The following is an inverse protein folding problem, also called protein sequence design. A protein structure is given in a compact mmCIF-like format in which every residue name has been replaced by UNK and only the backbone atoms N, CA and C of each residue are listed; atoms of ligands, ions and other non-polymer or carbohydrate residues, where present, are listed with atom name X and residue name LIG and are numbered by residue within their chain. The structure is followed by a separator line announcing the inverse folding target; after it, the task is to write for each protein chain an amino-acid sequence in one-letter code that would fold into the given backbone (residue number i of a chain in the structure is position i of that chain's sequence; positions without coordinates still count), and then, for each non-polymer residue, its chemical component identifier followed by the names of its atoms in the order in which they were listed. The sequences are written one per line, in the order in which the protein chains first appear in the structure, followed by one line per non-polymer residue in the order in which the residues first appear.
data_IF_952973691161
#
_entry.id   IF_952973691161
#
_cell.length_a   1.000
_cell.length_b   1.000
_cell.length_c   1.000
_cell.angle_alpha   90.00
_cell.angle_beta   90.00
_cell.angle_gamma   90.00
#
_symmetry.space_group_name_H-M   'P 1'
#
loop_
_entity.id
_entity.type
_entity.pdbx_description
1 polymer ?
#
# COMPACT_ATOMS: atom_id res chain seq x y z
N UNK A 1 -27.20 -4.85 -50.25
CA UNK A 1 -26.42 -4.31 -50.06
C UNK A 1 -26.05 -3.21 -48.68
N UNK A 2 -27.34 -3.01 -48.00
CA UNK A 2 -27.72 -2.48 -46.58
C UNK A 2 -27.44 -2.84 -45.47
N UNK A 3 -27.74 -4.75 -45.50
CA UNK A 3 -27.96 -5.41 -44.42
C UNK A 3 -26.14 -6.07 -43.90
N UNK A 4 -25.23 -5.49 -45.07
CA UNK A 4 -23.94 -6.07 -45.07
C UNK A 4 -22.92 -5.12 -43.95
N UNK A 5 -23.49 -3.81 -44.34
CA UNK A 5 -22.86 -2.99 -44.03
C UNK A 5 -23.08 -2.51 -42.16
N UNK A 6 -24.37 -2.96 -42.42
CA UNK A 6 -24.75 -2.70 -40.39
C UNK A 6 -23.96 -4.11 -39.38
N UNK A 7 -23.70 -5.07 -40.39
CA UNK A 7 -23.19 -6.12 -39.05
C UNK A 7 -21.37 -5.59 -39.11
N UNK A 8 -21.02 -4.73 -40.13
CA UNK A 8 -19.27 -4.83 -39.83
C UNK A 8 -19.40 -3.56 -38.82
N UNK A 9 -20.13 -2.81 -39.05
CA UNK A 9 -20.20 -2.14 -37.71
C UNK A 9 -20.40 -2.40 -36.60
N UNK A 10 -21.19 -3.09 -36.14
CA UNK A 10 -21.53 -3.86 -34.57
C UNK A 10 -20.14 -4.69 -34.14
N UNK A 11 -19.54 -5.29 -35.16
CA UNK A 11 -18.31 -6.16 -34.65
C UNK A 11 -16.87 -5.15 -34.74
N UNK A 12 -16.98 -3.57 -34.96
CA UNK A 12 -15.70 -2.81 -34.70
C UNK A 12 -15.96 -2.04 -33.24
N UNK A 13 -17.21 -2.18 -33.13
CA UNK A 13 -17.72 -1.60 -31.41
C UNK A 13 -17.52 -2.92 -30.62
N UNK A 14 -17.85 -3.50 -30.51
CA UNK A 14 -17.08 -4.75 -29.58
C UNK A 14 -16.01 -4.86 -29.15
N UNK A 15 -14.71 -4.67 -29.75
CA UNK A 15 -13.44 -4.47 -29.82
C UNK A 15 -12.89 -3.53 -28.71
N UNK A 16 -13.44 -2.61 -29.46
CA UNK A 16 -13.29 -1.03 -29.19
C UNK A 16 -13.35 -0.94 -27.43
N UNK A 17 -14.37 -1.97 -26.90
CA UNK A 17 -14.62 -1.87 -25.35
C UNK A 17 -13.76 -2.99 -24.52
N UNK A 18 -13.01 -3.90 -25.42
CA UNK A 18 -12.16 -4.91 -24.58
C UNK A 18 -10.86 -4.19 -24.18
N UNK A 19 -10.51 -3.30 -24.94
CA UNK A 19 -9.25 -2.56 -24.60
C UNK A 19 -9.48 -1.77 -22.88
N UNK A 20 -10.61 -1.34 -22.93
CA UNK A 20 -10.69 -0.17 -21.84
C UNK A 20 -10.84 -1.14 -20.49
N UNK A 21 -10.88 -1.80 -20.74
CA UNK A 21 -10.94 -2.67 -19.11
C UNK A 21 -9.45 -3.23 -18.92
N UNK A 22 -8.63 -3.96 -19.75
CA UNK A 22 -7.52 -4.18 -19.40
C UNK A 22 -6.54 -3.09 -18.74
N UNK A 23 -6.59 -2.01 -19.29
CA UNK A 23 -5.86 -0.66 -18.76
C UNK A 23 -6.53 -0.47 -17.56
N UNK A 24 -7.85 -0.95 -16.96
CA UNK A 24 -8.17 -0.51 -15.41
C UNK A 24 -7.26 -1.12 -14.32
N UNK A 25 -7.55 -2.57 -14.67
CA UNK A 25 -6.58 -3.59 -13.87
C UNK A 25 -5.17 -2.82 -13.96
N UNK A 26 -4.02 -2.78 -14.76
CA UNK A 26 -3.20 -2.18 -14.69
C UNK A 26 -2.87 -0.93 -13.85
N UNK A 27 -4.15 0.13 -13.46
CA UNK A 27 -3.74 1.08 -12.89
C UNK A 27 -4.37 1.25 -11.48
N UNK A 28 -4.13 -0.29 -11.16
CA UNK A 28 -4.77 -0.60 -9.91
C UNK A 28 -3.52 -1.72 -8.74
N UNK A 29 -2.39 -2.00 -10.30
CA UNK A 29 -1.54 -2.97 -9.43
C UNK A 29 -0.13 -1.70 -9.25
N UNK A 30 -0.59 -0.43 -9.59
CA UNK A 30 0.73 0.71 -9.24
C UNK A 30 0.71 1.43 -8.32
N UNK A 31 -0.49 1.25 -7.18
CA UNK A 31 -0.23 1.63 -5.89
C UNK A 31 0.47 1.21 -4.83
N UNK A 32 1.25 1.94 -3.99
CA UNK A 32 2.19 1.15 -3.27
C UNK A 32 1.34 0.40 -2.36
N UNK A 33 1.66 -0.79 -1.68
CA UNK A 33 0.46 -1.56 -0.90
C UNK A 33 0.27 -0.87 0.26
N UNK A 34 -0.99 -0.21 0.12
CA UNK A 34 -1.70 0.13 1.39
C UNK A 34 -1.91 -0.50 2.50
N UNK A 35 -1.98 -2.10 1.79
CA UNK A 35 -2.11 -2.88 2.58
C UNK A 35 -1.04 -4.10 3.39
N UNK A 36 -1.39 -3.90 4.36
CA UNK A 36 -0.36 -4.26 5.56
C UNK A 36 -0.04 -6.04 5.08
N UNK A 37 1.54 -6.82 4.57
CA UNK A 37 1.30 -8.22 4.73
C UNK A 37 0.35 -9.12 5.31
N UNK A 38 0.11 -9.92 4.61
CA UNK A 38 -0.32 -11.18 5.05
C UNK A 38 -0.07 -11.93 6.11
N UNK A 39 -0.59 -12.36 7.20
CA UNK A 39 0.28 -12.98 8.18
C UNK A 39 -0.86 -13.01 9.27
N UNK A 40 -0.89 -14.00 10.93
CA UNK A 40 -1.67 -14.08 11.75
C UNK A 40 -2.14 -13.00 12.65
N UNK A 41 -1.31 -12.05 12.48
CA UNK A 41 -0.84 -11.14 13.31
C UNK A 41 -1.27 -9.24 12.79
N UNK A 42 -1.27 -9.80 11.65
CA UNK A 42 -2.12 -8.51 10.81
C UNK A 42 -2.92 -8.08 11.36
N UNK A 43 -4.54 -8.71 11.80
CA UNK A 43 -5.54 -8.04 12.15
C UNK A 43 -5.56 -7.18 13.27
N UNK A 44 -4.93 -7.86 14.06
CA UNK A 44 -3.78 -7.36 15.15
C UNK A 44 -3.16 -5.59 14.92
N UNK A 45 -2.73 -5.95 14.06
CA UNK A 45 -1.67 -4.39 13.82
C UNK A 45 -2.77 -3.78 12.77
N UNK A 46 -3.47 -4.31 12.18
CA UNK A 46 -4.20 -3.01 11.24
C UNK A 46 -5.69 -2.70 12.63
N UNK A 47 -6.00 -3.25 13.85
CA UNK A 47 -6.76 -3.12 14.37
C UNK A 47 -6.69 -2.30 15.76
N UNK A 48 -5.43 -2.19 15.94
CA UNK A 48 -4.27 -1.25 16.90
C UNK A 48 -3.95 -0.22 16.25
N UNK A 49 -2.92 -0.50 15.14
CA UNK A 49 -1.94 1.06 14.73
C UNK A 49 -3.07 1.81 13.63
N UNK A 50 -3.92 1.37 13.20
CA UNK A 50 -4.51 2.51 11.99
C UNK A 50 -5.93 3.01 12.82
N UNK A 51 -6.16 3.08 14.08
CA UNK A 51 -6.95 3.52 15.01
C UNK A 51 -6.15 5.00 14.74
N UNK A 52 -5.54 5.62 14.45
CA UNK A 52 -5.40 7.56 14.71
C UNK A 52 -4.42 7.87 13.51
N UNK A 53 -4.19 6.70 12.01
CA UNK A 53 -3.49 6.96 10.98
C UNK A 53 -3.22 6.21 10.15
N UNK A 54 -3.45 6.54 8.81
CA UNK A 54 -3.05 4.68 7.66
C UNK A 54 -2.18 4.17 7.64
N UNK A 55 -2.28 2.62 6.95
CA UNK A 55 -1.08 1.90 7.31
C UNK A 55 0.30 2.30 6.56
N UNK A 56 -0.18 3.00 5.82
CA UNK A 56 1.45 3.52 5.03
C UNK A 56 2.35 3.89 5.54
N UNK A 57 1.90 4.86 7.54
CA UNK A 57 2.97 5.48 8.23
C UNK A 57 3.57 4.08 8.66
N UNK A 58 3.15 2.76 8.30
CA UNK A 58 3.82 1.28 8.96
C UNK A 58 4.75 1.08 7.77
N UNK A 59 3.90 0.80 6.37
CA UNK A 59 4.23 0.47 5.37
C UNK A 59 5.71 1.08 4.88
N UNK A 60 5.58 2.18 4.91
CA UNK A 60 7.09 3.67 4.62
C UNK A 60 8.39 2.99 5.54
N UNK A 61 7.98 2.82 6.48
CA UNK A 61 9.41 2.16 7.59
C UNK A 61 9.65 0.81 7.33
N UNK A 62 11.54 0.97 7.88
CA UNK A 62 11.81 0.17 8.02
C UNK A 62 13.17 0.15 9.16
N UNK A 63 12.53 -0.45 10.45
CA UNK A 63 13.53 -0.48 11.40
C UNK A 63 13.97 -1.83 12.06
N UNK A 64 14.82 -2.07 13.11
CA UNK A 64 15.36 -2.88 13.87
C UNK A 64 14.28 -3.45 14.81
N UNK A 65 14.20 -4.70 15.14
CA UNK A 65 13.14 -4.76 16.11
C UNK A 65 13.31 -4.35 18.00
N UNK A 66 14.54 -3.99 17.92
CA UNK A 66 14.45 -2.94 18.98
C UNK A 66 13.43 -1.62 18.96
N UNK A 67 13.76 -1.19 18.03
CA UNK A 67 13.41 0.38 17.02
C UNK A 67 11.82 0.48 16.91
N UNK A 68 11.01 -1.06 16.69
CA UNK A 68 9.58 -1.31 16.42
C UNK A 68 9.54 -1.19 17.67
N UNK A 69 9.82 -1.83 18.95
CA UNK A 69 9.86 -1.99 20.16
C UNK A 69 9.32 -0.49 20.83
N UNK A 70 10.10 0.07 20.70
CA UNK A 70 10.34 1.79 21.05
C UNK A 70 8.90 2.26 20.01
N UNK A 71 8.78 1.65 19.13
CA UNK A 71 7.48 2.71 18.15
C UNK A 71 6.38 2.15 19.11
N UNK A 72 6.12 0.96 19.19
CA UNK A 72 5.02 0.21 19.76
C UNK A 72 5.12 1.11 20.89
N UNK A 73 5.47 0.49 21.56
CA UNK A 73 5.63 1.70 23.30
C UNK A 73 5.45 3.23 23.44
N UNK A 74 5.92 3.42 22.28
CA UNK A 74 5.47 5.28 22.36
C UNK A 74 3.93 5.09 22.12
N UNK A 75 3.75 4.42 20.67
CA UNK A 75 1.87 4.62 20.50
C UNK A 75 1.15 4.55 21.48
N UNK A 76 1.53 3.40 22.68
CA UNK A 76 0.67 2.72 23.95
C UNK A 76 1.21 3.71 24.92
N UNK A 77 2.07 4.62 24.99
CA UNK A 77 1.63 6.00 25.83
C UNK A 77 1.17 6.83 25.37
N UNK A 78 0.65 6.61 24.01
CA UNK A 78 -0.19 7.73 23.27
C UNK A 78 -1.73 7.30 23.33
N UNK A 79 -1.92 5.93 23.78
CA UNK A 79 -3.37 5.73 24.21
C UNK A 79 -3.79 4.78 23.31
N UNK A 80 -3.18 4.20 22.31
CA UNK A 80 -3.58 2.66 21.81
C UNK A 80 -3.38 1.41 22.91
N UNK A 81 -4.80 0.75 22.76
CA UNK A 81 -5.00 0.22 23.98
C UNK A 81 -4.72 -1.22 23.31
N UNK A 82 -3.21 -1.66 24.04
CA UNK A 82 -2.48 -3.07 23.79
C UNK A 82 -2.01 -4.03 25.08
N UNK A 83 -2.64 -5.21 25.25
CA UNK A 83 -1.78 -5.63 25.94
C UNK A 83 -0.21 -5.54 25.93
N UNK A 84 0.58 -6.82 26.85
CA UNK A 84 1.87 -6.83 26.39
C UNK A 84 2.22 -7.96 25.48
N UNK A 85 1.15 -8.48 26.13
CA UNK A 85 1.35 -9.86 24.62
C UNK A 85 0.86 -9.73 23.27
N UNK A 86 0.00 -8.59 23.23
CA UNK A 86 -0.19 -8.00 21.76
C UNK A 86 0.60 -6.82 21.46
N UNK A 87 1.55 -6.35 22.33
CA UNK A 87 2.60 -6.00 22.03
C UNK A 87 3.59 -6.15 21.28
N UNK A 88 3.96 -7.51 22.23
CA UNK A 88 4.97 -8.50 21.58
C UNK A 88 4.54 -8.99 20.13
N UNK A 89 3.81 -9.26 20.40
CA UNK A 89 2.74 -9.93 18.88
C UNK A 89 2.89 -8.94 17.53
N UNK A 90 2.60 -7.82 17.70
CA UNK A 90 3.14 -6.21 17.17
C UNK A 90 3.81 -6.24 16.42
N UNK A 91 5.50 -6.37 17.58
CA UNK A 91 6.46 -6.50 17.16
C UNK A 91 7.45 -7.30 16.49
N UNK A 92 6.73 -8.57 16.94
CA UNK A 92 7.20 -9.39 15.94
C UNK A 92 6.71 -9.32 14.84
N UNK A 93 4.82 -9.32 14.53
CA UNK A 93 4.76 -8.57 12.47
C UNK A 93 5.82 -7.86 12.51
N UNK A 94 5.98 -6.53 12.93
CA UNK A 94 6.32 -5.75 12.42
C UNK A 94 8.23 -5.64 12.08
N UNK A 95 8.65 -6.45 12.61
CA UNK A 95 10.73 -6.91 12.75
C UNK A 95 10.48 -7.63 11.68
N UNK A 96 9.47 -8.34 11.65
CA UNK A 96 9.55 -9.73 10.25
C UNK A 96 9.02 -9.14 8.61
N UNK A 97 8.18 -8.24 8.74
CA UNK A 97 7.63 -8.22 7.53
C UNK A 97 8.51 -6.70 7.18
N UNK A 98 9.02 -5.46 7.80
CA UNK A 98 9.45 -4.11 7.53
C UNK A 98 10.85 -4.39 8.46
N UNK A 99 12.02 -5.20 8.09
CA UNK A 99 12.77 -5.17 8.76
C UNK A 99 14.09 -3.86 8.25
N UNK A 100 14.83 -3.41 8.89
CA UNK A 100 15.83 -2.32 8.55
C UNK A 100 16.43 -2.65 7.23
N UNK A 101 17.03 -3.76 7.02
CA UNK A 101 17.44 -4.63 5.67
C UNK A 101 16.96 -4.45 4.29
N UNK A 102 15.34 -4.65 4.33
CA UNK A 102 14.85 -4.08 3.65
C UNK A 102 15.03 -2.83 2.76
N UNK A 103 14.55 -2.88 1.33
CA UNK A 103 14.57 -1.54 0.64
C UNK A 103 13.42 -1.09 1.21
N UNK A 104 13.61 0.69 1.26
CA UNK A 104 12.09 1.07 1.15
C UNK A 104 11.30 1.22 0.25
N UNK A 105 10.12 1.45 0.34
CA UNK A 105 8.85 1.18 -0.63
C UNK A 105 9.42 2.51 -1.62
N UNK A 106 8.87 2.00 -3.11
CA UNK A 106 9.30 3.36 -3.75
C UNK A 106 7.99 3.92 -3.55
N UNK A 107 8.09 5.12 -2.90
CA UNK A 107 7.42 6.33 -3.10
C UNK A 107 7.13 6.58 -4.19
N UNK A 108 5.89 7.00 -5.36
CA UNK A 108 5.50 7.01 -6.35
C UNK A 108 6.06 9.06 -6.19
N UNK A 109 7.33 9.10 -6.48
CA UNK A 109 7.56 10.76 -7.09
C UNK A 109 6.63 11.31 -7.03
N UNK A 110 5.64 12.05 -6.84
CA UNK A 110 4.95 13.23 -7.51
C UNK A 110 6.11 13.73 -8.48
N UNK A 111 5.59 14.20 -9.54
CA UNK A 111 6.44 14.67 -10.51
C UNK A 111 6.86 16.45 -9.80
N UNK A 112 7.92 16.47 -9.94
CA UNK A 112 8.44 17.89 -9.57
C UNK A 112 7.52 18.89 -10.57
N UNK A 113 7.03 20.09 -9.75
CA UNK A 113 6.74 21.18 -10.65
C UNK A 113 7.04 21.71 -11.45
N UNK A 114 6.83 22.28 -12.73
CA UNK A 114 7.84 22.59 -13.29
C UNK A 114 8.47 23.46 -13.39
N UNK A 115 9.49 23.16 -13.29
CA UNK A 115 10.48 24.55 -12.99
C UNK A 115 11.28 24.43 -11.35
N UNK A 116 11.02 23.40 -10.76
CA UNK A 116 12.01 22.42 -9.97
C UNK A 116 12.99 22.36 -10.45
N UNK A 117 14.13 23.39 -10.36
CA UNK A 117 15.60 22.86 -10.62
C UNK A 117 16.16 22.44 -9.37
N UNK A 118 16.76 20.94 -9.27
CA UNK A 118 17.56 21.17 -7.46
C UNK A 118 18.62 22.24 -7.70
N UNK A 119 18.60 23.24 -6.59
CA UNK A 119 20.20 23.59 -6.41
C UNK A 119 21.46 22.61 -6.07
N UNK A 120 22.61 22.74 -6.92
CA UNK A 120 23.59 21.65 -6.48
C UNK A 120 24.13 23.18 -5.49
#
# INVERSE_FOLDING_TARGET
MIRALLAASLLLAAVAWSLDTARADEAKTASAPEDLPDDPARPLVQGKCTLCHTADYITQQRLTEPAWQRTVDKMRKFGTPATDEEAKAMVAYLARNFPADLPPPRSPRAPLPPGSVSRK
#
